data_IF_445574307133
#
_entry.id   IF_445574307133
#
_cell.length_a   1.000
_cell.length_b   1.000
_cell.length_c   1.000
_cell.angle_alpha   90.00
_cell.angle_beta   90.00
_cell.angle_gamma   90.00
#
_symmetry.space_group_name_H-M   'P 1'
#
loop_
_entity.id
_entity.type
_entity.pdbx_description
1 polymer ?
#
# COMPACT_ATOMS: atom_id res chain seq x y z
N UNK A 1 70.42 35.29 17.27
CA UNK A 1 71.13 36.74 17.42
C UNK A 1 72.15 36.52 16.35
N UNK A 2 72.00 36.99 14.91
CA UNK A 2 72.47 36.95 13.63
C UNK A 2 71.48 36.76 12.60
N UNK A 3 71.25 37.93 12.17
CA UNK A 3 71.36 38.66 10.35
C UNK A 3 71.78 38.52 9.60
N UNK A 4 70.35 38.91 8.57
CA UNK A 4 70.93 39.77 7.30
C UNK A 4 70.81 39.22 6.39
N UNK A 5 70.05 39.37 5.52
CA UNK A 5 70.12 40.58 4.05
C UNK A 5 69.09 41.07 3.56
N UNK A 6 68.61 42.26 3.82
CA UNK A 6 67.70 42.88 2.49
C UNK A 6 67.94 42.60 0.77
N UNK A 7 66.88 42.80 -0.09
CA UNK A 7 67.34 43.45 -1.22
C UNK A 7 65.67 44.11 -1.71
N UNK A 8 65.78 45.04 -1.97
CA UNK A 8 65.00 45.93 -2.59
C UNK A 8 64.92 45.16 -4.00
N UNK A 9 64.14 45.90 -5.24
CA UNK A 9 64.14 46.31 -6.90
C UNK A 9 63.05 46.34 -7.19
N UNK A 10 62.58 47.42 -8.03
CA UNK A 10 62.01 48.04 -9.27
C UNK A 10 61.29 47.32 -9.67
N UNK A 11 60.02 48.10 -10.10
CA UNK A 11 59.01 47.75 -11.17
C UNK A 11 59.81 48.62 -12.50
N UNK A 12 59.28 47.80 -13.35
CA UNK A 12 58.78 48.58 -14.94
C UNK A 12 57.70 48.09 -15.71
N UNK A 13 56.81 48.88 -16.15
CA UNK A 13 55.86 48.45 -16.78
C UNK A 13 55.73 48.02 -18.65
N UNK A 14 55.17 47.31 -18.74
CA UNK A 14 54.96 46.64 -20.36
C UNK A 14 53.62 46.48 -20.38
N UNK A 15 52.45 47.20 -20.90
CA UNK A 15 51.24 46.98 -21.36
C UNK A 15 51.66 46.17 -22.53
N UNK A 16 50.84 44.68 -22.46
CA UNK A 16 50.16 43.95 -24.02
C UNK A 16 48.83 43.55 -24.16
N UNK A 17 48.12 43.88 -25.08
CA UNK A 17 46.68 43.59 -25.79
C UNK A 17 46.69 42.57 -26.01
N UNK A 18 45.84 41.70 -25.08
CA UNK A 18 45.33 40.18 -25.37
C UNK A 18 44.48 40.22 -26.56
N UNK A 19 45.12 39.09 -27.64
CA UNK A 19 44.20 38.56 -28.53
C UNK A 19 42.78 37.77 -27.86
N UNK A 20 41.54 38.34 -28.30
CA UNK A 20 40.41 37.13 -27.81
C UNK A 20 40.08 36.55 -29.12
N UNK A 21 40.61 34.55 -28.77
CA UNK A 21 40.08 33.88 -29.50
C UNK A 21 39.03 33.35 -28.92
N UNK A 22 37.52 33.58 -29.99
CA UNK A 22 36.19 33.13 -29.44
C UNK A 22 36.08 31.85 -29.34
N UNK A 23 36.21 31.10 -27.91
CA UNK A 23 36.06 29.65 -27.67
C UNK A 23 34.69 29.51 -28.41
N UNK A 24 33.89 28.83 -29.52
CA UNK A 24 32.93 28.40 -29.76
C UNK A 24 31.91 27.77 -28.38
N UNK A 25 31.06 28.63 -27.93
CA UNK A 25 30.50 28.33 -27.15
C UNK A 25 29.87 26.96 -27.28
N UNK A 26 29.93 25.80 -26.86
CA UNK A 26 29.12 24.51 -26.53
C UNK A 26 27.33 25.00 -26.24
N UNK A 27 26.14 25.12 -26.91
CA UNK A 27 25.20 25.35 -26.51
C UNK A 27 24.87 23.97 -25.54
N UNK A 28 24.98 24.51 -24.28
CA UNK A 28 24.17 23.32 -23.69
C UNK A 28 23.02 23.54 -23.75
N UNK A 29 21.99 21.98 -24.43
CA UNK A 29 21.07 22.55 -24.48
C UNK A 29 20.27 22.30 -22.94
N UNK A 30 19.35 23.03 -22.19
CA UNK A 30 18.89 23.16 -20.61
C UNK A 30 18.40 21.72 -20.93
N UNK A 31 19.38 20.83 -20.07
CA UNK A 31 19.01 19.54 -19.34
C UNK A 31 17.42 20.13 -18.64
N UNK A 32 16.06 19.16 -19.27
CA UNK A 32 14.99 18.74 -18.52
C UNK A 32 14.93 18.89 -16.74
N UNK A 33 14.68 20.11 -16.27
CA UNK A 33 14.43 19.90 -14.84
C UNK A 33 14.30 18.76 -14.50
N UNK A 34 14.66 17.79 -13.46
CA UNK A 34 13.48 16.56 -12.96
C UNK A 34 13.26 17.13 -12.41
N UNK A 35 11.43 16.76 -12.57
CA UNK A 35 10.44 17.51 -11.68
C UNK A 35 10.64 16.94 -10.53
N UNK A 36 10.19 18.31 -9.61
CA UNK A 36 10.80 18.08 -8.21
C UNK A 36 10.00 16.94 -7.28
N UNK A 37 10.14 16.55 -6.63
CA UNK A 37 9.19 15.35 -5.62
C UNK A 37 8.14 15.65 -5.19
N UNK A 38 7.56 15.14 -5.82
CA UNK A 38 5.93 15.20 -5.74
C UNK A 38 5.72 15.53 -3.62
N UNK A 39 5.02 16.48 -3.83
CA UNK A 39 4.78 16.84 -2.05
C UNK A 39 4.06 15.50 -0.94
N UNK A 40 4.30 14.49 -1.20
CA UNK A 40 3.67 13.40 -0.67
C UNK A 40 3.32 14.01 1.05
N UNK A 41 2.00 13.66 0.93
CA UNK A 41 1.28 13.01 2.54
C UNK A 41 1.86 12.10 3.21
N UNK A 42 2.47 12.49 4.73
CA UNK A 42 2.81 11.45 5.64
C UNK A 42 2.08 11.46 6.75
N UNK A 43 2.43 10.40 7.30
CA UNK A 43 1.78 10.45 8.98
C UNK A 43 0.63 10.35 9.29
N UNK A 44 0.31 11.59 10.09
CA UNK A 44 -1.58 11.88 10.38
C UNK A 44 -1.97 12.76 8.65
N UNK A 45 -1.52 13.04 7.92
CA UNK A 45 -1.79 13.75 6.30
C UNK A 45 -2.54 12.67 5.74
N UNK A 46 -1.41 11.69 5.76
CA UNK A 46 -1.65 10.21 4.41
C UNK A 46 -2.92 9.82 5.50
N UNK A 47 -3.08 9.29 6.56
CA UNK A 47 -4.00 8.58 7.25
C UNK A 47 -5.44 9.16 7.16
N UNK A 48 -5.61 10.50 7.25
CA UNK A 48 -6.75 11.44 6.51
C UNK A 48 -7.19 11.49 5.71
N UNK A 49 -6.19 11.47 4.22
CA UNK A 49 -6.31 11.16 3.04
C UNK A 49 -6.62 10.04 2.90
N UNK A 50 -6.41 8.38 3.51
CA UNK A 50 -6.48 7.26 3.10
C UNK A 50 -8.61 7.12 3.29
N UNK A 51 -8.95 8.14 4.55
CA UNK A 51 -10.36 7.90 4.85
C UNK A 51 -10.81 8.89 4.20
N UNK A 52 -10.40 9.71 3.14
CA UNK A 52 -11.40 10.63 2.68
C UNK A 52 -12.40 9.86 1.72
N UNK A 53 -13.20 10.25 1.39
CA UNK A 53 -13.99 9.94 -0.42
C UNK A 53 -13.21 10.38 -1.50
N UNK A 54 -13.35 9.16 -2.09
CA UNK A 54 -12.50 9.50 -3.44
C UNK A 54 -13.14 8.25 -4.39
N UNK A 55 -12.88 8.80 -5.80
CA UNK A 55 -13.59 8.56 -6.71
C UNK A 55 -12.68 7.67 -7.95
N UNK A 56 -13.07 6.33 -9.08
CA UNK A 56 -12.06 6.43 -9.74
C UNK A 56 -12.85 5.64 -10.93
N UNK A 57 -12.56 6.35 -12.40
CA UNK A 57 -13.60 5.86 -13.18
C UNK A 57 -11.94 5.43 -14.61
N UNK A 58 -11.66 3.95 -14.25
CA UNK A 58 -10.66 3.52 -14.96
C UNK A 58 -11.18 2.46 -16.46
N UNK A 59 -11.15 2.70 -17.54
CA UNK A 59 -11.86 1.92 -18.44
C UNK A 59 -10.02 1.43 -19.24
N UNK A 60 -9.88 0.29 -19.42
CA UNK A 60 -8.51 -0.46 -19.75
C UNK A 60 -7.44 0.27 -19.56
N UNK A 61 -7.08 1.04 -18.57
CA UNK A 61 -6.23 1.82 -17.87
C UNK A 61 -5.08 0.74 -17.73
N UNK A 62 -3.53 1.28 -18.46
CA UNK A 62 -2.31 0.54 -17.87
C UNK A 62 -2.36 0.43 -16.51
N UNK A 63 -2.20 -0.18 -15.37
CA UNK A 63 -1.69 0.00 -13.76
C UNK A 63 -0.85 0.76 -13.71
N UNK A 64 -0.02 0.99 -14.16
CA UNK A 64 1.02 1.41 -13.65
C UNK A 64 0.72 3.11 -13.94
N UNK A 65 0.55 3.54 -14.82
CA UNK A 65 -0.13 4.69 -15.48
C UNK A 65 -0.78 4.96 -14.68
N UNK A 66 -1.77 4.15 -14.24
CA UNK A 66 -2.95 4.88 -13.42
C UNK A 66 -3.01 5.08 -11.70
N UNK A 67 -1.95 4.11 -11.44
CA UNK A 67 -1.43 4.42 -10.23
C UNK A 67 -0.13 5.58 -9.90
N UNK A 68 -0.01 5.88 -10.81
CA UNK A 68 1.33 6.82 -10.87
C UNK A 68 0.04 8.47 -11.16
N UNK A 69 -0.76 8.41 -11.48
CA UNK A 69 -1.67 9.56 -11.72
C UNK A 69 -2.51 9.35 -10.39
N UNK A 70 -3.01 8.47 -10.06
CA UNK A 70 -3.64 8.22 -8.66
C UNK A 70 -2.80 9.00 -7.45
N UNK A 71 -1.65 8.78 -7.64
CA UNK A 71 -0.32 9.12 -6.60
C UNK A 71 -0.27 10.64 -6.56
N UNK A 72 -0.35 10.92 -7.58
CA UNK A 72 -0.04 12.55 -8.00
C UNK A 72 -1.12 13.67 -7.62
N UNK A 73 -2.51 12.83 -7.79
CA UNK A 73 -4.24 13.50 -7.23
C UNK A 73 -4.40 13.69 -6.06
N UNK A 74 -3.95 12.28 -5.27
CA UNK A 74 -4.16 12.38 -4.13
C UNK A 74 -3.08 12.73 -3.14
N UNK A 75 -2.12 12.87 -3.81
CA UNK A 75 -0.80 13.65 -2.79
C UNK A 75 -0.03 12.53 -1.80
N UNK A 76 0.19 10.64 -2.60
CA UNK A 76 0.18 9.86 -1.63
C UNK A 76 1.45 9.08 -2.26
N UNK A 77 2.23 8.25 -1.58
CA UNK A 77 3.48 7.81 -2.60
C UNK A 77 2.76 6.23 -2.44
N UNK A 78 3.14 5.57 -3.63
CA UNK A 78 2.38 4.14 -4.30
C UNK A 78 3.64 3.95 -5.21
N UNK A 79 4.44 2.58 -4.68
CA UNK A 79 5.45 1.75 -4.91
C UNK A 79 4.74 0.28 -5.43
N UNK A 80 4.58 0.10 -6.98
CA UNK A 80 4.74 -1.04 -7.67
C UNK A 80 5.82 -1.83 -7.26
N UNK A 81 5.57 -2.69 -6.77
CA UNK A 81 6.09 -4.09 -6.54
C UNK A 81 6.96 -4.67 -8.37
N UNK A 82 7.97 -4.58 -8.46
CA UNK A 82 8.19 -5.59 -10.28
C UNK A 82 8.13 -6.69 -10.90
N UNK A 83 7.15 -7.44 -9.92
CA UNK A 83 6.28 -8.80 -9.85
C UNK A 83 5.28 -8.43 -10.28
N UNK A 84 4.32 -7.37 -10.42
CA UNK A 84 2.76 -6.92 -10.56
C UNK A 84 3.41 -6.32 -12.02
N UNK A 85 2.89 -7.21 -12.91
CA UNK A 85 2.86 -6.19 -14.68
C UNK A 85 1.84 -5.09 -14.79
N UNK A 86 2.93 -3.64 -14.73
CA UNK A 86 2.56 -2.35 -14.79
C UNK A 86 1.40 -2.39 -16.19
N UNK A 87 1.74 -3.12 -17.21
CA UNK A 87 0.76 -2.78 -18.14
C UNK A 87 -0.41 -3.71 -18.01
N UNK A 88 -0.77 -4.54 -17.22
CA UNK A 88 -2.19 -4.92 -17.24
C UNK A 88 -3.26 -3.89 -17.09
N UNK A 89 -4.22 -4.40 -18.20
CA UNK A 89 -5.48 -3.34 -17.81
C UNK A 89 -6.36 -3.54 -17.03
N UNK A 90 -6.93 -2.40 -16.23
CA UNK A 90 -7.43 -1.83 -15.55
C UNK A 90 -8.80 -1.41 -15.61
N UNK A 91 -10.18 -1.98 -15.82
CA UNK A 91 -11.32 -1.85 -15.80
C UNK A 91 -12.48 -1.59 -14.53
N UNK A 92 -12.35 0.01 -13.83
CA UNK A 92 -12.81 0.00 -12.41
C UNK A 92 -13.48 1.27 -12.67
N UNK A 93 -15.08 1.21 -11.90
CA UNK A 93 -15.76 2.83 -11.76
C UNK A 93 -16.38 2.52 -10.49
N UNK A 94 -15.41 3.47 -9.23
CA UNK A 94 -16.08 3.58 -8.36
C UNK A 94 -16.53 5.13 -7.88
N UNK A 95 -17.60 5.65 -7.13
CA UNK A 95 -17.79 7.16 -6.62
C UNK A 95 -18.16 6.47 -4.74
N UNK A 96 -17.85 7.67 -4.38
CA UNK A 96 -17.96 8.48 -2.74
C UNK A 96 -17.35 6.77 -1.90
N UNK A 97 -16.14 6.29 -2.42
CA UNK A 97 -15.88 5.31 -0.99
C UNK A 97 -14.66 6.03 -0.57
N UNK A 98 -14.24 5.29 0.40
CA UNK A 98 -12.89 5.58 1.28
C UNK A 98 -12.04 5.47 0.29
N UNK A 99 -10.63 6.54 -0.10
CA UNK A 99 -9.32 6.31 -0.81
C UNK A 99 -8.73 4.71 -0.31
N UNK A 100 -8.67 4.13 0.89
CA UNK A 100 -8.12 3.09 1.08
C UNK A 100 -9.00 1.87 0.34
N UNK A 101 -10.46 2.00 0.78
CA UNK A 101 -11.43 0.94 -0.40
C UNK A 101 -10.98 1.25 -1.83
N UNK A 102 -10.85 2.23 -2.44
CA UNK A 102 -10.34 2.30 -4.08
C UNK A 102 -9.28 1.66 -4.00
N UNK A 103 -8.13 2.10 -3.05
CA UNK A 103 -6.99 1.31 -3.65
C UNK A 103 -6.92 -0.37 -3.31
N UNK A 104 -7.65 -1.19 -2.32
CA UNK A 104 -8.21 -2.14 -2.50
C UNK A 104 -8.40 -2.91 -3.15
N UNK A 105 -9.27 -2.08 -3.86
CA UNK A 105 -10.36 -2.76 -5.42
C UNK A 105 -8.94 -2.78 -6.25
N UNK A 106 -8.77 -1.70 -6.55
CA UNK A 106 -7.24 -1.19 -7.43
C UNK A 106 -6.57 -3.05 -7.04
N UNK A 107 -5.68 -3.00 -5.91
CA UNK A 107 -5.19 -4.09 -5.62
C UNK A 107 -5.43 -5.40 -6.17
N UNK A 108 -6.83 -5.97 -5.90
CA UNK A 108 -7.89 -6.70 -5.95
C UNK A 108 -7.64 -7.30 -7.41
N UNK A 109 -8.49 -6.19 -8.21
CA UNK A 109 -7.95 -5.92 -9.88
C UNK A 109 -6.79 -6.59 -10.36
N UNK A 110 -6.18 -5.98 -9.76
CA UNK A 110 -4.32 -6.39 -10.27
C UNK A 110 -3.73 -7.65 -9.63
N UNK A 111 -4.86 -8.60 -8.90
CA UNK A 111 -4.00 -9.67 -8.34
C UNK A 111 -2.70 -9.55 -7.61
N UNK A 112 -3.32 -8.58 -7.03
CA UNK A 112 -1.81 -7.97 -5.72
C UNK A 112 -2.52 -8.16 -4.51
N UNK A 113 -1.58 -7.36 -3.80
CA UNK A 113 -2.11 -6.68 -1.93
C UNK A 113 -1.80 -5.98 -1.63
N UNK A 114 -2.16 -4.68 -1.09
CA UNK A 114 -0.97 -3.24 -0.29
C UNK A 114 -0.80 -3.87 0.87
N UNK A 115 0.30 -3.04 1.24
CA UNK A 115 0.46 -3.20 2.65
C UNK A 115 1.02 -1.25 2.63
N UNK A 116 1.12 -0.47 3.67
CA UNK A 116 1.33 0.27 4.54
C UNK A 116 3.13 0.04 5.11
N UNK A 117 3.74 1.06 4.64
CA UNK A 117 5.22 0.96 5.71
C UNK A 117 5.68 2.31 5.45
N UNK A 118 6.06 2.63 6.76
CA UNK A 118 5.86 4.52 6.98
C UNK A 118 5.05 4.86 6.49
N UNK A 119 5.20 5.59 5.19
CA UNK A 119 4.29 6.49 4.74
C UNK A 119 4.08 6.47 2.94
N UNK A 120 4.28 5.22 2.47
CA UNK A 120 4.07 4.73 1.59
C UNK A 120 3.17 3.18 1.43
N UNK A 121 2.64 3.66 0.44
CA UNK A 121 1.47 2.79 0.19
C UNK A 121 2.18 1.02 -1.09
N UNK A 122 2.42 0.10 -0.48
CA UNK A 122 2.81 -0.47 -1.47
C UNK A 122 2.03 -1.59 -1.89
N UNK A 123 2.40 -1.68 -3.39
CA UNK A 123 1.16 -2.89 -4.19
C UNK A 123 2.25 -4.38 -4.65
N UNK A 124 1.78 -5.11 -4.46
CA UNK A 124 2.71 -6.21 -4.53
C UNK A 124 2.16 -8.22 -4.51
N UNK A 125 3.21 -8.84 -4.31
CA UNK A 125 2.56 -10.17 -4.25
C UNK A 125 1.44 -10.61 -3.07
N UNK A 126 0.82 -10.92 -2.54
CA UNK A 126 -0.44 -11.49 -1.40
C UNK A 126 1.01 -12.18 -0.02
N UNK A 127 1.60 -12.84 -0.13
CA UNK A 127 2.32 -13.24 0.39
C UNK A 127 3.57 -12.46 0.86
N UNK A 128 4.46 -11.10 0.41
CA UNK A 128 5.47 -10.47 0.33
C UNK A 128 4.62 -9.23 0.99
N UNK A 129 3.63 -8.97 0.59
CA UNK A 129 3.00 -7.75 1.32
C UNK A 129 2.15 -7.77 2.45
N UNK A 130 1.89 -9.02 2.95
CA UNK A 130 0.80 -9.34 4.14
C UNK A 130 2.01 -9.24 4.93
N UNK A 131 3.31 -9.59 5.13
CA UNK A 131 4.50 -10.09 5.82
C UNK A 131 5.34 -8.63 5.91
N UNK A 132 5.17 -7.43 4.80
CA UNK A 132 6.48 -6.37 4.91
C UNK A 132 5.66 -5.67 6.42
N UNK A 133 5.06 -4.56 6.45
CA UNK A 133 4.71 -3.78 7.54
C UNK A 133 5.33 -4.40 8.91
N UNK A 134 5.27 -5.85 9.05
CA UNK A 134 5.72 -6.52 10.19
C UNK A 134 6.98 -6.46 10.49
N UNK A 135 7.74 -6.82 8.69
CA UNK A 135 9.19 -7.19 9.01
C UNK A 135 9.61 -5.78 8.99
N UNK A 136 9.52 -4.19 8.52
CA UNK A 136 9.44 -3.26 8.64
C UNK A 136 9.76 -2.47 10.00
N UNK A 137 8.55 -2.79 10.53
CA UNK A 137 8.94 -2.66 12.17
C UNK A 137 9.70 -3.35 12.54
N UNK A 138 9.66 -4.64 12.46
CA UNK A 138 11.06 -5.37 13.21
C UNK A 138 11.79 -4.98 13.04
N UNK A 139 12.32 -4.70 11.74
CA UNK A 139 13.54 -3.89 11.14
C UNK A 139 13.78 -2.40 12.10
N UNK A 140 13.15 -1.72 12.01
CA UNK A 140 13.22 -0.41 12.93
C UNK A 140 13.24 -0.68 14.40
N UNK A 141 13.19 -1.27 14.91
CA UNK A 141 13.16 -1.73 16.31
C UNK A 141 14.68 -2.23 16.19
N UNK A 142 14.77 -3.07 15.54
CA UNK A 142 17.00 -3.40 15.91
C UNK A 142 17.08 -2.05 15.23
N UNK A 143 17.29 -1.46 14.12
CA UNK A 143 17.61 -0.04 14.12
C UNK A 143 17.60 0.81 15.67
N UNK A 144 15.87 0.76 16.07
CA UNK A 144 15.96 1.70 17.40
C UNK A 144 17.42 1.11 19.04
N UNK A 145 17.39 -0.14 18.51
CA UNK A 145 18.34 -0.83 19.82
C UNK A 145 19.72 -0.57 19.58
N UNK A 146 20.60 -0.33 18.36
CA UNK A 146 21.51 0.33 18.09
C UNK A 146 22.45 1.60 18.26
N UNK A 147 23.45 1.48 19.11
CA UNK A 147 24.54 2.95 19.86
C UNK A 147 23.72 3.79 18.79
N UNK A 148 23.69 5.22 19.91
CA UNK A 148 23.62 6.39 18.81
C UNK A 148 24.04 7.14 17.75
N UNK A 149 25.20 6.64 17.56
CA UNK A 149 25.83 7.05 15.73
C UNK A 149 24.93 6.00 14.97
N UNK A 150 25.24 4.82 14.81
CA UNK A 150 24.39 3.91 13.98
C UNK A 150 23.38 3.73 13.87
N UNK A 151 22.42 4.11 15.48
CA UNK A 151 21.21 4.39 14.84
C UNK A 151 20.20 5.97 14.74
N UNK A 152 21.04 6.61 14.47
CA UNK A 152 21.05 8.02 14.16
C UNK A 152 21.01 7.97 12.50
N UNK A 153 22.04 7.43 11.96
CA UNK A 153 22.38 6.97 10.91
C UNK A 153 21.34 6.09 9.97
N UNK A 154 20.97 4.78 10.65
CA UNK A 154 19.90 4.00 10.37
C UNK A 154 18.56 4.15 10.57
N UNK A 155 18.25 5.21 11.09
CA UNK A 155 16.92 6.10 11.16
C UNK A 155 16.79 7.26 10.68
N UNK A 156 17.72 7.89 10.00
CA UNK A 156 17.80 8.86 9.53
C UNK A 156 17.01 9.12 8.16
N UNK A 157 16.03 9.78 8.21
CA UNK A 157 14.55 9.65 7.17
C UNK A 157 15.32 10.98 6.44
N UNK A 158 15.60 9.95 4.89
CA UNK A 158 15.67 11.36 4.03
C UNK A 158 14.76 10.42 3.07
N UNK A 159 14.40 11.57 2.17
CA UNK A 159 13.77 11.20 0.78
C UNK A 159 14.67 10.21 -0.37
N UNK A 160 13.90 8.78 -0.49
CA UNK A 160 14.20 8.42 -1.92
C UNK A 160 13.56 8.50 -3.03
N UNK A 161 14.87 8.41 -3.97
CA UNK A 161 14.44 8.18 -5.12
C UNK A 161 15.06 7.58 -5.43
N UNK A 162 15.07 6.81 -7.37
CA UNK A 162 15.78 6.23 -8.13
C UNK A 162 15.21 6.20 -9.71
N UNK A 163 15.92 6.71 -10.68
CA UNK A 163 15.28 6.87 -11.90
C UNK A 163 15.39 5.08 -12.32
N UNK A 164 15.11 5.54 -13.90
CA UNK A 164 14.77 4.05 -14.96
C UNK A 164 16.06 3.88 -14.80
N UNK A 165 15.81 2.50 -14.79
CA UNK A 165 17.11 1.20 -15.24
C UNK A 165 18.62 1.46 -13.94
N UNK A 166 17.59 2.05 -12.53
CA UNK A 166 18.97 1.73 -11.44
C UNK A 166 18.69 -0.05 -10.96
N UNK A 167 19.50 -0.02 -10.98
CA UNK A 167 20.24 -1.53 -11.04
C UNK A 167 20.08 -1.85 -9.18
N UNK A 168 18.96 -2.37 -8.91
CA UNK A 168 18.90 -2.86 -7.45
C UNK A 168 19.69 -2.46 -6.59
N UNK A 169 20.38 -3.34 -6.45
CA UNK A 169 21.81 -4.34 -6.06
C UNK A 169 23.17 -3.13 -5.39
N UNK A 170 22.61 -2.09 -6.84
CA UNK A 170 23.89 -0.59 -6.24
C UNK A 170 23.35 -0.03 -5.35
N UNK A 171 21.91 0.45 -5.60
CA UNK A 171 20.78 0.66 -4.58
C UNK A 171 21.01 0.95 -3.12
N UNK A 172 20.56 -0.81 -3.04
CA UNK A 172 20.98 -0.98 -1.87
C UNK A 172 22.23 -1.10 -1.16
N UNK A 173 23.84 -1.39 -1.91
CA UNK A 173 24.97 -1.13 -1.18
C UNK A 173 24.97 0.24 -0.75
N UNK A 174 24.38 1.41 -1.57
CA UNK A 174 24.84 3.00 -1.67
C UNK A 174 24.13 2.85 -0.27
N UNK A 175 22.57 2.72 -0.08
CA UNK A 175 21.61 3.13 0.75
C UNK A 175 22.60 2.75 2.17
N UNK A 176 22.78 1.29 2.21
CA UNK A 176 23.53 0.15 3.62
C UNK A 176 24.82 1.27 3.97
N UNK A 177 25.93 1.74 2.56
CA UNK A 177 26.69 2.18 2.83
C UNK A 177 26.80 3.71 3.62
N UNK A 178 25.60 4.19 2.90
CA UNK A 178 25.49 5.78 3.68
C UNK A 178 25.36 5.80 5.07
N UNK A 179 25.01 4.54 5.56
CA UNK A 179 24.45 4.34 7.64
C UNK A 179 26.02 3.69 7.75
N UNK A 180 26.92 4.14 7.30
CA UNK A 180 28.83 3.64 7.90
C UNK A 180 28.62 2.08 7.58
N UNK A 181 27.62 1.43 7.55
CA UNK A 181 27.69 -0.38 7.83
C UNK A 181 28.20 -0.80 6.25
N UNK A 182 28.73 -2.06 6.03
CA UNK A 182 29.25 -2.87 4.88
C UNK A 182 28.20 -3.83 5.12
N UNK A 183 27.79 -3.97 3.75
CA UNK A 183 27.00 -4.95 2.92
C UNK A 183 28.04 -6.36 2.69
N UNK A 184 27.35 -7.47 3.21
CA UNK A 184 28.34 -8.83 3.71
C UNK A 184 28.02 -10.03 2.16
N UNK A 185 26.56 -9.20 1.44
CA UNK A 185 26.47 -10.36 0.91
C UNK A 185 25.42 -9.75 -0.35
N UNK A 186 25.73 -9.11 -1.38
CA UNK A 186 25.08 -8.22 -2.38
C UNK A 186 24.48 -9.15 -3.31
N UNK A 187 25.12 -10.18 -3.33
CA UNK A 187 24.79 -11.28 -4.58
C UNK A 187 23.56 -11.65 -4.09
N UNK A 188 23.03 -11.72 -2.98
CA UNK A 188 21.76 -12.50 -2.66
C UNK A 188 20.47 -11.55 -3.19
N UNK A 189 20.67 -10.16 -4.00
CA UNK A 189 20.31 -9.41 -4.50
C UNK A 189 20.22 -9.96 -5.90
N UNK A 190 19.30 -10.28 -6.52
CA UNK A 190 19.25 -10.63 -8.05
C UNK A 190 19.28 -9.42 -9.12
N UNK A 191 20.12 -9.73 -9.72
CA UNK A 191 20.70 -8.76 -11.44
C UNK A 191 19.21 -8.39 -12.02
N UNK A 192 18.89 -7.13 -11.55
CA UNK A 192 17.88 -7.00 -12.11
C UNK A 192 17.82 -4.88 -12.80
N UNK A 193 17.03 -4.38 -12.88
CA UNK A 193 16.36 -3.07 -13.80
C UNK A 193 15.26 -2.21 -13.52
N UNK A 194 15.36 -1.78 -12.72
CA UNK A 194 14.33 -0.98 -12.53
C UNK A 194 13.41 0.61 -13.17
N UNK A 195 11.83 0.28 -12.53
CA UNK A 195 11.24 1.51 -13.29
C UNK A 195 11.62 2.35 -12.19
N UNK A 196 11.86 4.15 -12.72
CA UNK A 196 12.06 4.74 -11.46
C UNK A 196 10.93 4.82 -10.56
N UNK A 197 11.03 5.26 -9.44
CA UNK A 197 10.18 5.58 -8.63
C UNK A 197 10.71 6.51 -7.23
N UNK A 198 9.77 7.54 -6.65
CA UNK A 198 9.63 8.28 -5.76
C UNK A 198 9.06 7.77 -4.67
N UNK A 199 10.19 8.43 -3.33
CA UNK A 199 9.59 7.47 -2.18
C UNK A 199 9.52 9.12 -1.20
N UNK A 200 8.41 8.87 -0.20
CA UNK A 200 8.84 10.28 1.16
C UNK A 200 9.96 9.92 1.91
N UNK A 201 10.00 11.05 2.46
CA UNK A 201 11.62 10.94 3.46
C UNK A 201 11.08 9.87 4.58
N UNK A 202 11.79 8.96 5.00
CA UNK A 202 11.84 7.71 5.43
C UNK A 202 13.23 7.16 6.31
N UNK A 203 13.21 6.38 7.37
CA UNK A 203 14.19 6.08 8.03
C UNK A 203 15.05 5.00 6.77
N UNK A 204 16.52 5.33 6.54
CA UNK A 204 17.03 4.22 5.54
C UNK A 204 16.74 2.95 5.90
N UNK A 205 16.34 2.39 6.94
CA UNK A 205 15.78 1.14 7.59
C UNK A 205 14.27 0.37 6.62
N UNK A 206 13.82 1.36 6.37
CA UNK A 206 12.41 1.47 5.86
C UNK A 206 12.50 1.40 4.34
N UNK A 207 13.36 2.46 3.80
CA UNK A 207 13.45 2.51 2.70
C UNK A 207 14.00 0.72 1.73
N UNK A 208 15.19 0.56 2.41
CA UNK A 208 15.45 -0.64 2.30
C UNK A 208 14.28 -2.09 2.16
N UNK A 209 13.39 -1.77 3.71
CA UNK A 209 12.29 -3.10 3.66
C UNK A 209 11.61 -2.76 2.53
N UNK A 210 11.16 -2.22 2.13
CA UNK A 210 10.21 -1.34 0.69
C UNK A 210 11.37 -2.06 -0.87
N UNK A 211 12.55 -2.14 -0.57
CA UNK A 211 13.47 -2.11 -1.75
C UNK A 211 13.53 -3.78 -1.87
N UNK A 212 14.04 -4.35 -0.87
CA UNK A 212 14.27 -6.12 -0.64
C UNK A 212 12.74 -6.61 -0.45
N UNK A 213 11.98 -6.18 -0.38
CA UNK A 213 10.38 -6.94 -0.47
C UNK A 213 10.24 -7.53 -1.66
N UNK A 214 10.92 -6.59 -2.71
CA UNK A 214 10.27 -7.05 -4.18
C UNK A 214 11.12 -8.01 -4.73
N UNK A 215 11.97 -8.60 -3.66
CA UNK A 215 13.11 -9.97 -4.31
C UNK A 215 12.62 -10.84 -2.96
N UNK A 216 11.91 -10.88 -2.44
CA UNK A 216 11.33 -11.70 -1.14
C UNK A 216 12.58 -11.58 0.18
N UNK A 217 13.25 -10.48 0.30
CA UNK A 217 14.25 -10.15 0.97
C UNK A 217 13.94 -8.95 2.07
N UNK A 218 15.06 -9.25 2.96
CA UNK A 218 14.95 -8.35 4.34
C UNK A 218 16.78 -7.90 4.52
N UNK A 219 16.46 -7.29 5.26
CA UNK A 219 17.89 -6.75 5.83
C UNK A 219 18.36 -6.76 7.75
N UNK A 220 19.70 -8.51 8.04
CA UNK A 220 19.40 -8.19 9.19
C UNK A 220 20.92 -6.94 9.54
N UNK A 221 20.53 -6.59 10.76
CA UNK A 221 22.10 -5.20 10.98
C UNK A 221 22.92 -6.35 12.04
N UNK A 222 23.35 -6.61 12.41
CA UNK A 222 24.49 -6.85 13.33
C UNK A 222 24.23 -5.36 14.47
N UNK A 223 24.50 -5.89 15.87
CA UNK A 223 24.21 -5.19 17.32
C UNK A 223 24.72 -3.94 17.14
N UNK A 224 25.81 -4.08 16.72
CA UNK A 224 26.97 -2.84 16.47
C UNK A 224 26.49 -1.99 15.56
N UNK A 225 25.63 -1.99 14.48
CA UNK A 225 24.86 -1.42 13.52
C UNK A 225 26.25 -1.22 12.53
N UNK A 226 27.04 -1.61 12.19
CA UNK A 226 28.07 -1.66 11.23
C UNK A 226 28.09 -2.80 9.91
N UNK A 227 27.45 -3.86 10.21
CA UNK A 227 27.44 -4.88 9.40
C UNK A 227 25.87 -4.87 8.70
N UNK A 228 25.83 -5.28 7.23
CA UNK A 228 24.19 -5.19 7.43
C UNK A 228 24.47 -6.65 5.49
N UNK A 229 23.34 -7.61 6.40
CA UNK A 229 23.20 -8.82 5.85
C UNK A 229 21.66 -9.03 4.73
N UNK A 230 21.81 -9.42 3.42
CA UNK A 230 20.56 -9.40 2.96
C UNK A 230 20.46 -11.22 3.54
N UNK A 231 18.72 -11.17 3.75
CA UNK A 231 18.33 -12.53 4.45
C UNK A 231 16.89 -12.94 3.86
N UNK A 232 16.23 -14.00 2.90
CA UNK A 232 14.95 -14.00 3.15
C UNK A 232 14.02 -13.25 4.26
N UNK A 233 12.90 -13.05 3.91
CA UNK A 233 11.81 -12.84 4.22
C UNK A 233 11.17 -13.81 5.49
N UNK A 234 11.44 -13.58 6.72
CA UNK A 234 10.70 -14.88 7.44
C UNK A 234 9.10 -15.16 7.07
N UNK A 235 8.89 -16.64 7.37
CA UNK A 235 7.54 -17.11 7.15
C UNK A 235 6.40 -16.23 7.42
N UNK A 236 6.90 -16.48 8.71
CA UNK A 236 5.11 -15.84 9.87
C UNK A 236 5.76 -14.72 10.76
N UNK A 237 6.46 -13.77 10.56
CA UNK A 237 6.82 -12.57 11.41
C UNK A 237 6.00 -11.87 12.04
N UNK A 238 6.15 -11.77 13.64
CA UNK A 238 5.45 -11.25 14.76
C UNK A 238 5.94 -10.17 15.29
N UNK A 239 5.12 -9.22 15.74
CA UNK A 239 5.84 -7.93 16.52
C UNK A 239 5.51 -8.63 18.18
N UNK A 240 6.32 -8.07 18.84
CA UNK A 240 5.96 -7.98 19.92
C UNK A 240 5.81 -6.51 21.01
N UNK A 241 4.59 -6.30 21.77
CA UNK A 241 4.79 -5.16 22.13
C UNK A 241 3.93 -5.12 23.77
N UNK A 242 4.00 -4.22 24.37
CA UNK A 242 3.40 -4.10 26.09
C UNK A 242 2.70 -3.17 25.64
N UNK A 243 2.12 -2.81 26.19
CA UNK A 243 0.90 -1.70 26.54
C UNK A 243 0.56 -1.27 27.80
N UNK A 244 0.33 -0.24 28.27
CA UNK A 244 -0.28 -0.20 29.67
C UNK A 244 -1.79 0.18 29.89
N UNK A 245 -2.02 -0.73 30.58
CA UNK A 245 -3.49 -0.43 30.80
C UNK A 245 -4.42 -0.16 32.16
N UNK A 246 -2.93 0.58 32.94
CA UNK A 246 -3.34 1.20 34.32
C UNK A 246 -4.67 0.64 35.18
N UNK A 247 -4.00 -0.90 35.51
CA UNK A 247 -4.94 -1.53 36.45
C UNK A 247 -6.62 -2.03 35.35
N UNK A 248 -6.35 -1.92 34.75
CA UNK A 248 -7.53 -2.49 33.69
C UNK A 248 -7.00 -3.96 32.39
N UNK A 249 -6.73 -4.05 33.06
CA UNK A 249 -5.06 -4.97 31.83
C UNK A 249 -5.98 -6.64 31.82
N UNK A 250 -7.11 -7.02 32.39
CA UNK A 250 -7.95 -8.00 31.97
C UNK A 250 -8.64 -7.87 30.92
N UNK A 251 -9.32 -6.40 31.39
CA UNK A 251 -10.94 -5.90 30.80
C UNK A 251 -10.11 -5.68 29.13
N UNK A 252 -8.88 -5.21 28.95
CA UNK A 252 -8.23 -4.89 27.81
C UNK A 252 -8.02 -6.42 26.98
N UNK A 253 -7.54 -6.72 27.78
CA UNK A 253 -7.03 -8.38 26.80
C UNK A 253 -8.01 -9.05 26.64
N UNK A 254 -9.40 -8.79 27.17
CA UNK A 254 -10.37 -9.50 26.51
C UNK A 254 -11.22 -9.05 25.77
N UNK A 255 -11.37 -7.52 25.38
CA UNK A 255 -11.82 -6.65 24.25
C UNK A 255 -10.54 -7.07 22.97
N UNK A 256 -9.71 -7.23 22.95
CA UNK A 256 -8.08 -7.27 22.18
C UNK A 256 -8.45 -8.75 21.41
N UNK A 257 -8.53 -9.56 22.41
CA UNK A 257 -8.76 -10.91 21.86
C UNK A 257 -10.12 -11.18 21.16
N UNK A 258 -11.26 -10.74 21.30
CA UNK A 258 -12.70 -10.39 20.64
C UNK A 258 -11.87 -9.72 19.35
N UNK A 259 -11.44 -8.62 19.20
CA UNK A 259 -10.49 -8.24 17.94
C UNK A 259 -9.80 -8.55 17.65
N UNK A 260 -9.02 -9.70 17.87
CA UNK A 260 -8.08 -9.78 16.62
C UNK A 260 -7.88 -11.31 17.42
N UNK A 261 -8.35 -12.35 17.10
CA UNK A 261 -8.21 -13.77 17.43
C UNK A 261 -7.19 -14.02 17.03
N UNK A 262 -6.01 -13.81 16.17
CA UNK A 262 -4.86 -14.61 16.05
C UNK A 262 -3.76 -14.04 16.72
N UNK A 263 -3.88 -12.85 17.47
CA UNK A 263 -3.22 -12.26 18.23
C UNK A 263 -2.89 -13.14 19.79
N UNK A 264 -1.50 -13.16 19.95
CA UNK A 264 -1.41 -14.00 21.18
C UNK A 264 -1.54 -12.49 22.20
N UNK A 265 -2.33 -12.70 23.50
CA UNK A 265 -2.40 -11.56 24.22
C UNK A 265 -2.40 -11.99 26.02
N UNK A 266 -1.29 -11.79 26.22
CA UNK A 266 -0.88 -12.23 27.69
C UNK A 266 -1.10 -10.72 28.90
N UNK A 267 -1.91 -10.73 29.40
CA UNK A 267 -2.43 -9.91 30.51
C UNK A 267 -1.68 -9.90 32.04
N UNK A 268 -1.57 -8.42 32.52
CA UNK A 268 -0.72 -8.14 33.56
C UNK A 268 -1.62 -7.25 34.55
N UNK A 269 -1.61 -6.95 35.81
CA UNK A 269 -2.35 -6.54 36.63
C UNK A 269 -2.30 -5.04 35.74
N UNK A 270 -1.31 -4.17 35.09
CA UNK A 270 -0.96 -2.94 34.89
C UNK A 270 -0.49 -2.70 33.06
N UNK A 271 -0.65 -3.91 32.42
CA UNK A 271 0.32 -3.97 31.76
C UNK A 271 -0.95 -5.16 30.68
N UNK A 272 -0.38 -5.16 29.30
CA UNK A 272 -0.97 -6.46 28.67
C UNK A 272 0.31 -6.56 27.24
N UNK A 273 0.30 -7.55 27.49
CA UNK A 273 1.79 -7.81 26.43
C UNK A 273 0.93 -8.49 25.31
N UNK A 274 1.45 -8.06 23.62
CA UNK A 274 0.64 -8.68 22.30
C UNK A 274 1.62 -8.74 21.55
N UNK A 275 1.42 -9.71 21.04
CA UNK A 275 1.71 -11.05 20.02
C UNK A 275 1.52 -10.57 18.79
N UNK A 276 1.24 -9.88 17.63
CA UNK A 276 0.68 -10.04 16.55
C UNK A 276 1.14 -9.45 15.69
N UNK A 277 0.80 -9.18 14.25
CA UNK A 277 1.51 -8.16 12.90
C UNK A 277 1.16 -7.37 13.69
N UNK A 278 2.46 -6.20 12.54
CA UNK A 278 2.33 -4.84 13.23
C UNK A 278 1.09 -4.08 12.31
N UNK A 279 0.52 -4.31 11.79
CA UNK A 279 -0.77 -3.64 11.07
C UNK A 279 -2.13 -4.12 12.53
N UNK A 280 -2.29 -4.84 12.80
CA UNK A 280 -2.78 -5.25 14.24
C UNK A 280 -2.26 -4.33 15.60
N UNK A 281 -0.61 -3.88 15.69
CA UNK A 281 -0.27 -3.55 16.31
C UNK A 281 -1.25 -1.61 16.57
N UNK A 282 -0.90 -1.12 15.14
CA UNK A 282 -1.10 0.05 14.47
C UNK A 282 -2.52 0.19 15.08
N UNK A 283 -3.30 -0.53 14.79
CA UNK A 283 -5.11 -0.39 15.26
C UNK A 283 -5.21 -0.73 16.82
N UNK A 284 -4.66 -1.24 17.76
CA UNK A 284 -4.55 -1.86 18.89
C UNK A 284 -3.97 -0.12 19.51
N UNK A 285 -2.87 0.81 18.86
CA UNK A 285 -2.78 1.66 19.36
C UNK A 285 -3.26 3.02 19.34
N UNK A 286 -4.59 3.08 18.19
CA UNK A 286 -5.24 3.73 18.09
C UNK A 286 -6.47 3.71 18.96
N UNK A 287 -6.40 2.75 19.37
CA UNK A 287 -8.14 2.05 20.37
C UNK A 287 -7.46 2.51 21.59
N UNK A 288 -6.40 2.44 21.95
CA UNK A 288 -5.59 2.36 23.47
C UNK A 288 -5.30 4.32 23.37
N UNK A 289 -5.56 4.68 22.42
CA UNK A 289 -4.97 5.88 22.63
C UNK A 289 -6.79 6.65 22.61
N UNK A 290 -7.52 5.78 22.37
CA UNK A 290 -9.02 6.84 22.52
C UNK A 290 -9.31 7.48 20.91
N UNK A 291 -8.72 6.96 19.98
CA UNK A 291 -8.98 7.30 18.81
C UNK A 291 -10.42 6.23 18.03
N UNK A 292 -11.14 7.09 17.57
CA UNK A 292 -12.20 6.23 16.94
C UNK A 292 -12.02 5.63 15.57
N UNK A 293 -11.53 4.48 15.80
CA UNK A 293 -11.07 3.70 14.64
C UNK A 293 -12.23 3.70 13.86
N UNK A 294 -13.05 3.92 13.19
CA UNK A 294 -13.37 3.33 12.07
C UNK A 294 -12.96 2.01 11.39
N UNK A 295 -13.27 0.77 12.13
CA UNK A 295 -13.32 -0.09 11.56
C UNK A 295 -13.97 -0.17 10.17
N UNK A 296 -13.16 0.29 9.15
CA UNK A 296 -13.66 -0.21 7.80
C UNK A 296 -13.11 -1.50 7.64
N UNK A 297 -13.89 -2.61 7.89
CA UNK A 297 -14.22 -3.91 7.74
C UNK A 297 -14.67 -3.27 6.34
N UNK A 298 -13.78 -3.54 5.38
CA UNK A 298 -14.62 -3.82 3.90
C UNK A 298 -15.06 -5.38 4.48
N UNK A 299 -15.87 -5.72 4.65
CA UNK A 299 -17.20 -6.52 4.36
C UNK A 299 -16.79 -7.04 3.08
N UNK A 300 -16.16 -8.03 2.30
CA UNK A 300 -16.47 -8.52 1.01
C UNK A 300 -17.43 -7.91 0.25
N UNK A 301 -17.31 -6.77 -0.39
CA UNK A 301 -18.32 -5.71 -0.34
C UNK A 301 -20.05 -6.48 -1.09
N UNK A 302 -20.58 -7.14 -0.27
CA UNK A 302 -21.85 -6.90 -0.45
C UNK A 302 -22.38 -6.16 -1.38
N UNK A 303 -22.34 -6.24 -2.67
CA UNK A 303 -22.94 -5.51 -3.23
C UNK A 303 -24.57 -4.67 -2.73
N UNK A 304 -24.85 -3.93 -2.39
CA UNK A 304 -26.08 -3.06 -1.84
C UNK A 304 -26.91 -3.00 -3.04
N UNK A 305 -27.88 -3.08 -2.84
CA UNK A 305 -29.09 -2.56 -4.28
C UNK A 305 -30.39 -1.67 -3.62
N UNK A 306 -30.45 -0.98 -4.22
CA UNK A 306 -31.51 -0.02 -3.80
C UNK A 306 -32.11 -0.37 -5.15
N UNK A 307 -33.54 -0.71 -5.29
CA UNK A 307 -34.17 -0.58 -6.51
C UNK A 307 -35.96 -0.40 -5.73
N UNK A 308 -36.81 0.38 -6.65
CA UNK A 308 -38.10 0.28 -6.81
C UNK A 308 -38.83 -0.20 -7.75
N UNK A 309 -39.41 -1.24 -8.05
CA UNK A 309 -39.98 -2.16 -8.75
C UNK A 309 -41.29 -1.68 -8.80
N UNK A 310 -41.93 -1.29 -9.42
CA UNK A 310 -43.60 -1.36 -10.05
C UNK A 310 -44.54 -1.57 -10.74
N UNK A 311 -44.75 -2.51 -10.90
CA UNK A 311 -45.84 -3.38 -11.57
C UNK A 311 -44.94 -4.05 -12.55
N UNK A 312 -44.14 -4.87 -12.81
CA UNK A 312 -43.10 -5.43 -13.37
C UNK A 312 -42.85 -7.00 -13.57
N UNK A 313 -43.28 -7.25 -14.47
CA UNK A 313 -42.76 -9.09 -14.52
C UNK A 313 -41.66 -10.11 -13.59
N UNK A 314 -42.04 -10.73 -12.84
CA UNK A 314 -40.43 -10.90 -12.31
C UNK A 314 -39.30 -11.95 -12.87
N UNK A 315 -39.81 -11.88 -14.28
CA UNK A 315 -38.64 -12.87 -14.91
C UNK A 315 -37.83 -11.38 -15.72
N UNK A 316 -38.51 -10.19 -15.79
CA UNK A 316 -37.48 -8.94 -16.61
C UNK A 316 -36.90 -8.56 -15.43
N UNK A 317 -37.19 -8.49 -14.09
CA UNK A 317 -36.83 -8.06 -12.90
C UNK A 317 -35.35 -8.86 -12.70
N UNK A 318 -35.28 -10.11 -12.62
CA UNK A 318 -34.54 -11.33 -12.41
C UNK A 318 -33.45 -11.17 -14.04
N UNK A 319 -33.70 -11.17 -14.69
CA UNK A 319 -33.04 -10.70 -16.30
C UNK A 319 -31.97 -9.68 -15.95
N UNK A 320 -32.74 -8.50 -15.71
CA UNK A 320 -32.00 -7.83 -15.11
C UNK A 320 -30.85 -7.74 -14.24
N UNK A 321 -31.38 -8.11 -13.25
CA UNK A 321 -30.50 -8.44 -11.71
C UNK A 321 -29.21 -9.65 -12.53
N UNK A 322 -29.54 -10.54 -13.44
CA UNK A 322 -28.41 -11.86 -14.08
C UNK A 322 -27.56 -10.98 -14.99
N UNK A 323 -28.25 -9.70 -16.07
CA UNK A 323 -27.58 -9.13 -16.83
C UNK A 323 -26.12 -8.40 -15.87
N UNK A 324 -27.02 -7.66 -14.60
CA UNK A 324 -26.17 -6.60 -13.79
C UNK A 324 -24.68 -7.57 -13.33
N UNK A 325 -25.13 -9.03 -12.93
CA UNK A 325 -24.01 -9.77 -12.61
C UNK A 325 -23.62 -10.17 -13.21
N UNK A 326 -23.52 -10.55 -14.90
CA UNK A 326 -22.87 -11.06 -15.63
C UNK A 326 -23.57 -12.45 -15.71
N UNK A 327 -24.41 -13.24 -15.60
CA UNK A 327 -25.17 -14.37 -15.19
C UNK A 327 -26.03 -14.89 -16.37
N UNK A 328 -25.88 -15.91 -16.46
CA UNK A 328 -26.89 -16.45 -17.39
C UNK A 328 -27.90 -16.99 -16.71
N UNK A 329 -29.05 -16.49 -17.19
CA UNK A 329 -30.80 -16.93 -16.41
C UNK A 329 -31.04 -18.31 -17.39
N UNK A 330 -31.10 -19.10 -15.89
CA UNK A 330 -31.64 -20.52 -16.24
C UNK A 330 -33.07 -20.46 -15.37
N UNK A 331 -34.03 -21.14 -16.07
CA UNK A 331 -35.32 -22.04 -15.32
C UNK A 331 -35.60 -22.72 -16.06
N UNK A 332 -37.04 -23.20 -15.51
CA UNK A 332 -37.65 -24.61 -16.21
C UNK A 332 -39.02 -23.90 -16.83
N UNK A 333 -39.76 -24.61 -17.59
CA UNK A 333 -41.19 -24.53 -18.31
C UNK A 333 -41.77 -24.06 -17.46
N UNK A 334 -42.03 -24.92 -16.39
CA UNK A 334 -42.96 -24.34 -15.17
C UNK A 334 -42.81 -22.78 -14.47
N UNK A 335 -41.43 -22.70 -14.46
CA UNK A 335 -40.98 -21.53 -13.09
C UNK A 335 -41.44 -20.28 -13.97
N UNK A 336 -41.25 -20.72 -15.44
CA UNK A 336 -41.35 -19.73 -16.59
C UNK A 336 -42.67 -18.78 -16.56
N UNK A 337 -44.28 -19.75 -16.16
CA UNK A 337 -45.24 -19.12 -16.09
C UNK A 337 -45.41 -18.67 -14.80
N UNK A 338 -44.67 -18.58 -13.27
CA UNK A 338 -44.68 -17.87 -12.35
C UNK A 338 -43.75 -16.83 -12.51
N UNK A 339 -42.96 -16.50 -13.50
CA UNK A 339 -41.59 -15.70 -13.28
C UNK A 339 -42.66 -14.45 -15.16
N UNK A 340 -44.14 -14.82 -15.66
CA UNK A 340 -44.62 -13.81 -16.29
C UNK A 340 -45.11 -13.02 -15.05
N UNK A 341 -45.61 -13.40 -13.91
CA UNK A 341 -46.23 -12.45 -12.52
C UNK A 341 -45.94 -11.55 -12.55
N UNK A 342 -46.67 -10.32 -12.22
CA UNK A 342 -45.95 -8.99 -12.03
C UNK A 342 -45.85 -8.66 -10.20
N UNK A 343 -44.42 -8.25 -10.41
CA UNK A 343 -44.23 -7.43 -9.06
C UNK A 343 -44.00 -6.40 -9.07
N UNK A 344 -44.62 -6.14 -7.11
CA UNK A 344 -43.96 -4.84 -7.09
C UNK A 344 -43.00 -4.66 -5.50
N UNK A 345 -42.23 -3.90 -5.50
CA UNK A 345 -41.67 -3.83 -4.19
C UNK A 345 -40.45 -2.91 -4.40
N UNK A 346 -40.14 -2.04 -3.12
CA UNK A 346 -39.11 -1.03 -2.74
C UNK A 346 -38.26 -1.43 -2.03
N UNK A 347 -37.12 -1.63 -2.60
CA UNK A 347 -35.82 -1.88 -1.47
C UNK A 347 -34.33 -0.73 -1.22
N UNK A 348 -34.07 -0.60 -0.51
CA UNK A 348 -32.74 0.48 -0.08
C UNK A 348 -32.12 -0.02 0.63
N UNK A 349 -30.68 -0.28 0.10
CA UNK A 349 -29.38 -0.37 0.80
C UNK A 349 -29.27 -2.00 1.23
N UNK A 350 -29.92 -3.06 0.48
CA UNK A 350 -30.43 -4.53 0.74
C UNK A 350 -28.95 -5.28 -0.40
N UNK A 351 -28.58 -6.69 0.23
CA UNK A 351 -28.00 -7.60 -0.30
C UNK A 351 -28.50 -8.14 -1.41
N UNK A 352 -27.62 -8.67 -2.34
CA UNK A 352 -28.31 -9.64 -3.42
C UNK A 352 -29.41 -10.35 -3.17
N UNK A 353 -29.04 -11.19 -1.76
CA UNK A 353 -30.05 -12.18 -1.16
C UNK A 353 -31.68 -11.89 -0.74
N UNK A 354 -31.42 -10.51 -0.21
CA UNK A 354 -32.89 -9.79 0.17
C UNK A 354 -33.42 -9.13 -1.23
N UNK A 355 -32.36 -8.82 -2.01
CA UNK A 355 -33.28 -8.26 -3.63
C UNK A 355 -33.64 -9.31 -4.08
N UNK A 356 -33.52 -10.46 -4.11
CA UNK A 356 -33.90 -11.67 -5.13
C UNK A 356 -34.91 -12.36 -4.35
N UNK A 357 -35.07 -12.42 -2.93
CA UNK A 357 -36.26 -12.75 -2.19
C UNK A 357 -37.13 -11.98 -2.19
N UNK A 358 -36.99 -10.45 -2.19
CA UNK A 358 -38.16 -9.83 -1.97
C UNK A 358 -38.50 -9.82 -3.75
N UNK A 359 -37.87 -10.28 -4.94
CA UNK A 359 -38.45 -10.34 -6.27
C UNK A 359 -39.37 -11.60 -6.49
N UNK A 360 -38.93 -12.99 -5.59
CA UNK A 360 -38.86 -14.11 -5.89
C UNK A 360 -40.09 -14.40 -4.88
N UNK A 361 -40.11 -14.23 -3.66
CA UNK A 361 -40.54 -14.80 -2.38
C UNK A 361 -42.29 -14.60 -2.71
N UNK A 362 -42.67 -13.29 -3.16
CA UNK A 362 -44.03 -13.66 -3.55
C UNK A 362 -44.56 -14.51 -4.49
N UNK A 363 -43.70 -15.47 -5.28
CA UNK A 363 -44.31 -16.47 -6.50
C UNK A 363 -43.91 -17.54 -5.44
N UNK A 364 -43.33 -17.45 -4.43
CA UNK A 364 -43.08 -19.10 -4.07
C UNK A 364 -41.92 -19.30 -4.91
N UNK A 365 -40.91 -18.97 -5.32
CA UNK A 365 -39.35 -19.44 -6.35
C UNK A 365 -38.53 -18.87 -5.43
N UNK A 366 -37.73 -19.30 -5.31
CA UNK A 366 -36.04 -19.54 -5.00
C UNK A 366 -35.14 -19.83 -5.70
N UNK A 367 -33.90 -19.10 -5.41
CA UNK A 367 -33.07 -19.01 -6.60
C UNK A 367 -31.46 -20.42 -6.27
N UNK A 368 -30.59 -20.73 -7.52
CA UNK A 368 -29.26 -21.40 -7.16
C UNK A 368 -27.84 -20.10 -7.79
N UNK A 369 -27.49 -19.58 -7.42
CA UNK A 369 -26.59 -18.83 -7.84
C UNK A 369 -24.98 -19.86 -8.19
N UNK A 370 -24.76 -20.06 -9.26
CA UNK A 370 -23.06 -20.37 -9.64
C UNK A 370 -22.29 -19.66 -10.54
N UNK A 371 -21.28 -19.71 -10.58
CA UNK A 371 -20.05 -18.59 -11.24
C UNK A 371 -20.73 -18.39 -12.69
N UNK A 372 -21.41 -18.99 -13.21
CA UNK A 372 -21.63 -18.62 -14.64
C UNK A 372 -23.37 -18.15 -15.22
N UNK A 373 -24.01 -19.15 -13.92
CA UNK A 373 -25.76 -19.15 -13.69
C UNK A 373 -26.59 -18.85 -13.04
N UNK A 374 -27.56 -18.08 -13.27
CA UNK A 374 -28.60 -17.86 -12.21
C UNK A 374 -29.76 -18.71 -12.29
N UNK A 375 -30.20 -19.55 -11.41
CA UNK A 375 -30.89 -20.55 -11.95
C UNK A 375 -32.01 -20.09 -10.83
N UNK A 376 -33.12 -20.10 -11.57
CA UNK A 376 -34.58 -19.94 -10.61
C UNK A 376 -35.58 -21.04 -10.59
N UNK A 377 -35.74 -21.65 -9.19
CA UNK A 377 -36.24 -23.43 -9.04
C UNK A 377 -37.33 -22.44 -8.34
N UNK A 378 -38.56 -23.61 -8.73
CA UNK A 378 -39.81 -23.18 -7.26
C UNK A 378 -39.42 -24.12 -5.99
N UNK A 379 -39.83 -22.99 -4.66
CA UNK A 379 -39.30 -23.56 -3.59
C UNK A 379 -40.34 -24.44 -3.21
N UNK A 380 -39.62 -26.17 -3.33
CA UNK A 380 -40.65 -26.98 -2.72
C UNK A 380 -40.73 -26.96 -1.07
N UNK A 381 -42.60 -27.35 -1.33
CA UNK A 381 -43.15 -27.17 0.26
C UNK A 381 -42.66 -28.03 1.08
#
# INVERSE_FOLDING_TARGET
MYQWTALVTIFLTAAAVPWFTPVAAVSQEPRAAEPSPPDYKVGSELRKSLEQEAGITWDKTPLGGGLARFSQVHGIAILLDRRIDPTQEITLTQQNLPLQSVLESIAQRAQAEKAVVANTIYFGPFDTAKKLPTVAALRRRDAQLLPAGPKAAWLKSTPGSYPRLTIPRELVTTLVTSTGAKLLNPEAIPHDVWRDASLPAMPVVDQLSLILAQFDRQIEISKDGLLARVTPLPDNPTYDHTYAAKGRGGKLAADLRRMFPEATITPTSDEVRVVARFEDHETINRLVRGEQVRSTQVRTGEKRYTLTVENQPAGAVAKTIATQLKLTLVFDAEVAQLLAQNVSFQVKDVTLEELLREALGPLKLTYRQTDTALEIVQEMP
#
